data_IF_718837770931
#
_entry.id   IF_718837770931
#
_cell.length_a   1.000
_cell.length_b   1.000
_cell.length_c   1.000
_cell.angle_alpha   90.00
_cell.angle_beta   90.00
_cell.angle_gamma   90.00
#
_symmetry.space_group_name_H-M   'P 1'
#
loop_
_entity.id
_entity.type
_entity.pdbx_description
1 polymer ?
#
# COMPACT_ATOMS: atom_id res chain seq x y z
N UNK A 1 -1.25 8.09 -18.43
CA UNK A 1 -2.62 7.58 -19.38
C UNK A 1 -2.32 6.42 -19.73
N UNK A 2 -1.61 6.39 -20.76
CA UNK A 2 -1.39 4.90 -21.39
C UNK A 2 -0.75 3.87 -20.26
N UNK A 3 0.28 4.19 -19.77
CA UNK A 3 0.30 2.91 -18.83
C UNK A 3 -0.19 2.31 -18.07
N UNK A 4 -0.96 3.66 -17.33
CA UNK A 4 -2.07 3.51 -15.99
C UNK A 4 -3.00 2.50 -16.87
N UNK A 5 -3.28 2.58 -17.87
CA UNK A 5 -4.30 1.68 -18.57
C UNK A 5 -3.85 0.22 -18.80
N UNK A 6 -2.73 0.11 -19.35
CA UNK A 6 -1.88 -0.88 -18.96
C UNK A 6 -2.35 -1.86 -18.18
N UNK A 7 -1.81 -1.05 -17.07
CA UNK A 7 -1.38 -2.00 -15.84
C UNK A 7 -2.82 -2.36 -14.96
N UNK A 8 -3.99 -1.07 -15.29
CA UNK A 8 -5.69 -1.26 -15.22
C UNK A 8 -6.19 -2.76 -16.04
N UNK A 9 -5.68 -2.93 -16.95
CA UNK A 9 -6.32 -4.00 -18.16
C UNK A 9 -5.56 -5.22 -17.49
N UNK A 10 -4.20 -5.23 -17.13
CA UNK A 10 -3.32 -6.25 -16.81
C UNK A 10 -3.90 -6.97 -15.23
N UNK A 11 -4.12 -6.01 -14.59
CA UNK A 11 -4.51 -6.30 -13.36
C UNK A 11 -5.99 -6.92 -13.24
N UNK A 12 -6.94 -6.12 -13.75
CA UNK A 12 -8.50 -6.41 -13.85
C UNK A 12 -8.45 -7.56 -15.35
N UNK A 13 -7.34 -8.29 -15.89
CA UNK A 13 -7.21 -9.40 -16.67
C UNK A 13 -7.08 -10.52 -15.62
N UNK A 14 -5.99 -10.24 -14.75
CA UNK A 14 -5.76 -11.75 -13.92
C UNK A 14 -6.52 -12.05 -13.03
N UNK A 15 -6.61 -10.64 -12.33
CA UNK A 15 -7.93 -10.75 -11.59
C UNK A 15 -9.06 -11.33 -11.75
N UNK A 16 -9.81 -11.12 -13.19
CA UNK A 16 -10.70 -11.63 -13.73
C UNK A 16 -10.71 -13.46 -14.02
N UNK A 17 -9.41 -13.53 -14.69
CA UNK A 17 -8.94 -15.07 -14.68
C UNK A 17 -8.95 -15.97 -13.65
N UNK A 18 -8.02 -14.93 -12.52
CA UNK A 18 -8.11 -15.71 -10.97
C UNK A 18 -9.43 -15.93 -10.46
N UNK A 19 -10.50 -15.25 -10.87
CA UNK A 19 -11.94 -15.77 -10.07
C UNK A 19 -12.28 -16.77 -10.73
N UNK A 20 -12.62 -16.41 -12.29
CA UNK A 20 -12.87 -17.89 -12.83
C UNK A 20 -12.35 -19.04 -13.30
N UNK A 21 -10.62 -19.23 -13.01
CA UNK A 21 -10.04 -20.60 -12.83
C UNK A 21 -10.38 -20.73 -11.34
N UNK A 22 -11.19 -20.27 -10.09
CA UNK A 22 -11.19 -20.59 -8.77
C UNK A 22 -12.91 -20.55 -9.11
N UNK A 23 -13.27 -20.76 -9.81
CA UNK A 23 -15.07 -20.83 -9.88
C UNK A 23 -15.19 -22.10 -9.25
N UNK A 24 -15.07 -23.15 -9.45
CA UNK A 24 -15.55 -24.00 -8.62
C UNK A 24 -14.83 -24.35 -7.04
N UNK A 25 -14.40 -23.69 -6.77
CA UNK A 25 -13.48 -23.39 -5.39
C UNK A 25 -14.56 -22.43 -4.52
N UNK A 26 -15.15 -21.08 -5.32
CA UNK A 26 -15.59 -20.06 -4.90
C UNK A 26 -17.14 -20.86 -4.60
N UNK A 27 -17.49 -21.71 -5.65
CA UNK A 27 -19.18 -22.51 -5.16
C UNK A 27 -18.80 -23.58 -3.17
N UNK A 28 -17.61 -24.20 -3.78
CA UNK A 28 -17.43 -25.07 -2.37
C UNK A 28 -16.86 -24.79 -0.81
N UNK A 29 -16.06 -23.85 -1.34
CA UNK A 29 -15.45 -23.35 -0.13
C UNK A 29 -15.60 -22.31 1.41
N UNK A 30 -16.70 -21.75 0.56
CA UNK A 30 -17.35 -20.31 1.52
C UNK A 30 -17.86 -19.33 0.21
N UNK A 31 -18.25 -19.61 -0.90
CA UNK A 31 -19.16 -18.92 -1.67
C UNK A 31 -18.01 -17.27 -1.89
N UNK A 32 -19.35 -16.29 -1.42
CA UNK A 32 -18.89 -14.89 -1.80
C UNK A 32 -17.72 -14.27 -0.73
N UNK A 33 -17.07 -14.89 0.51
CA UNK A 33 -15.80 -14.62 1.11
C UNK A 33 -14.49 -14.94 0.48
N UNK A 34 -14.98 -16.15 -0.41
CA UNK A 34 -13.69 -16.79 -0.44
C UNK A 34 -13.42 -16.11 -2.19
N UNK A 35 -13.82 -15.33 -3.16
CA UNK A 35 -13.88 -14.62 -3.75
C UNK A 35 -12.87 -13.04 -3.37
N UNK A 36 -14.28 -12.70 -2.51
CA UNK A 36 -13.37 -11.33 -1.41
C UNK A 36 -11.90 -11.64 -1.18
N UNK A 37 -12.01 -12.84 -0.69
CA UNK A 37 -10.24 -13.23 -0.48
C UNK A 37 -9.26 -13.14 -1.75
N UNK A 38 -9.90 -13.64 -2.94
CA UNK A 38 -8.62 -13.45 -3.91
C UNK A 38 -8.65 -11.86 -4.51
N UNK A 39 -10.22 -10.90 -3.91
CA UNK A 39 -9.89 -9.77 -4.45
C UNK A 39 -8.66 -8.96 -3.74
N UNK A 40 -9.17 -9.29 -2.30
CA UNK A 40 -7.97 -8.85 -1.27
C UNK A 40 -6.79 -8.54 -1.33
N UNK A 41 -6.23 -10.00 -2.12
CA UNK A 41 -5.07 -9.74 -2.38
C UNK A 41 -4.45 -8.32 -3.62
N UNK A 42 -5.42 -8.38 -4.59
CA UNK A 42 -5.60 -7.10 -5.07
C UNK A 42 -5.47 -5.86 -4.41
N UNK A 43 -6.35 -5.67 -3.83
CA UNK A 43 -6.53 -4.88 -2.34
C UNK A 43 -5.28 -4.25 -1.67
N UNK A 44 -5.05 -5.34 -1.13
CA UNK A 44 -3.30 -5.62 -0.42
C UNK A 44 -2.42 -4.93 -1.46
N UNK A 45 -2.05 -5.46 -2.34
CA UNK A 45 -1.06 -4.60 -3.30
C UNK A 45 -1.74 -3.27 -3.55
N UNK A 46 -2.53 -2.48 -3.78
CA UNK A 46 -3.38 -1.17 -3.91
C UNK A 46 -2.39 -0.44 -2.88
N UNK A 47 -2.86 -0.85 -1.51
CA UNK A 47 -2.33 -0.02 -0.19
C UNK A 47 -0.80 -0.50 0.06
N UNK A 48 -0.49 -1.63 0.07
CA UNK A 48 1.25 -1.20 -0.54
C UNK A 48 2.06 -0.09 -1.23
N UNK A 49 1.25 -0.34 -2.05
CA UNK A 49 1.96 0.98 -3.40
C UNK A 49 1.43 2.15 -2.65
N UNK A 50 0.33 2.02 -2.05
CA UNK A 50 0.06 3.79 -1.86
C UNK A 50 0.83 4.02 -0.41
N UNK A 51 1.15 3.07 0.54
CA UNK A 51 1.88 3.24 1.49
C UNK A 51 2.98 3.50 1.36
N UNK A 52 3.84 2.71 0.57
CA UNK A 52 4.98 2.85 0.59
C UNK A 52 5.71 4.37 -1.04
N UNK A 53 4.83 4.91 -1.33
CA UNK A 53 4.36 6.13 -1.97
C UNK A 53 4.89 7.17 -1.09
N UNK A 54 4.13 6.81 0.02
CA UNK A 54 3.73 7.93 1.60
C UNK A 54 5.05 7.88 2.18
N UNK A 55 4.98 6.88 2.43
CA UNK A 55 6.40 6.50 3.07
C UNK A 55 8.00 6.30 3.00
N UNK A 56 8.06 6.81 1.63
CA UNK A 56 9.58 6.77 0.90
C UNK A 56 9.60 8.37 0.85
N UNK A 57 8.69 9.10 0.40
CA UNK A 57 8.60 10.68 1.32
C UNK A 57 8.92 11.10 2.34
N UNK A 58 8.60 10.43 3.17
CA UNK A 58 9.11 10.75 4.58
C UNK A 58 10.45 10.22 5.01
N UNK A 59 10.85 9.17 4.50
CA UNK A 59 12.16 8.25 5.10
C UNK A 59 13.01 9.11 4.12
N UNK A 60 13.37 9.58 3.06
CA UNK A 60 13.84 10.26 2.18
C UNK A 60 13.87 11.65 1.55
N UNK A 61 12.97 12.06 2.28
CA UNK A 61 12.64 13.73 2.53
C UNK A 61 14.11 14.46 3.34
N UNK A 62 14.78 13.76 4.45
CA UNK A 62 15.39 14.23 5.25
C UNK A 62 16.72 13.85 4.75
N UNK A 63 17.06 12.83 4.15
CA UNK A 63 18.06 12.53 2.93
C UNK A 63 18.79 13.46 2.35
N UNK A 64 17.52 13.85 1.48
CA UNK A 64 17.39 14.34 0.38
C UNK A 64 18.37 15.74 0.17
N UNK A 65 17.55 16.31 1.81
CA UNK A 65 17.53 17.53 2.25
C UNK A 65 19.08 18.00 2.70
N UNK A 66 19.69 16.95 3.44
CA UNK A 66 21.09 16.51 3.62
C UNK A 66 22.44 16.80 2.64
N UNK A 67 21.79 15.77 1.73
CA UNK A 67 23.12 15.79 0.29
C UNK A 67 22.79 17.10 -0.37
N UNK A 68 21.77 17.85 -0.40
CA UNK A 68 21.41 19.08 -1.31
C UNK A 68 22.58 20.08 -0.58
N UNK A 69 22.74 20.18 0.94
CA UNK A 69 22.99 21.22 1.78
C UNK A 69 24.63 20.74 1.21
N UNK A 70 25.25 19.30 1.60
CA UNK A 70 26.35 18.97 1.75
C UNK A 70 27.03 19.52 -0.04
N UNK A 71 26.32 19.30 -1.35
CA UNK A 71 26.72 18.91 -2.78
C UNK A 71 26.76 20.80 -2.88
N UNK A 72 26.06 21.40 -2.78
CA UNK A 72 25.36 22.43 -3.01
C UNK A 72 25.72 24.00 -2.54
N UNK A 73 25.76 23.92 -1.13
CA UNK A 73 25.87 24.82 0.08
C UNK A 73 24.78 25.43 -0.08
N UNK A 74 23.75 25.42 -0.80
CA UNK A 74 22.73 26.08 -0.62
C UNK A 74 21.49 24.92 -0.44
N UNK A 75 20.14 25.61 0.08
CA UNK A 75 19.00 25.43 0.61
C UNK A 75 17.99 25.61 -0.23
N UNK A 76 18.39 25.39 -1.65
CA UNK A 76 17.12 25.00 -2.65
C UNK A 76 15.95 24.65 -2.07
N UNK A 77 14.65 25.08 -2.12
CA UNK A 77 13.24 24.67 -1.85
C UNK A 77 13.25 23.12 -3.14
N UNK A 78 13.51 22.73 -3.30
CA UNK A 78 13.68 21.86 -4.39
C UNK A 78 14.89 20.89 -4.80
N UNK A 79 15.17 19.97 -3.78
CA UNK A 79 16.33 19.27 -4.02
C UNK A 79 16.10 18.18 -4.92
N UNK A 80 16.75 18.13 -6.26
CA UNK A 80 16.75 16.89 -7.27
C UNK A 80 16.70 15.46 -6.59
N UNK A 81 15.53 14.76 -6.04
CA UNK A 81 16.10 13.33 -5.47
C UNK A 81 16.24 12.38 -6.73
N UNK A 82 17.35 12.04 -6.24
CA UNK A 82 18.11 11.34 -6.92
C UNK A 82 17.17 10.07 -7.10
N UNK A 83 17.08 9.03 -8.18
CA UNK A 83 16.10 7.63 -8.41
C UNK A 83 17.39 6.67 -7.42
N UNK A 84 18.29 6.78 -7.57
CA UNK A 84 19.11 5.64 -6.28
C UNK A 84 18.49 5.49 -4.77
N UNK A 85 18.73 7.12 -4.50
CA UNK A 85 18.53 7.22 -3.03
C UNK A 85 16.64 6.59 -2.64
N UNK A 86 15.80 7.18 -3.81
CA UNK A 86 14.08 7.11 -3.49
C UNK A 86 14.75 4.92 -3.68
N UNK A 87 15.51 4.06 -4.05
CA UNK A 87 15.58 2.64 -4.54
C UNK A 87 16.40 2.46 -3.08
N UNK A 88 17.44 3.12 -2.63
CA UNK A 88 17.25 3.11 -0.75
C UNK A 88 16.21 2.95 0.07
N UNK A 89 15.40 3.89 -0.04
CA UNK A 89 14.09 4.10 1.04
C UNK A 89 13.45 2.74 0.80
N UNK A 90 13.29 2.55 -0.35
CA UNK A 90 12.30 1.12 -1.28
C UNK A 90 13.19 0.52 -0.56
N UNK A 91 13.84 -0.09 -0.86
CA UNK A 91 14.81 -1.36 -0.05
C UNK A 91 14.83 -1.39 1.62
N UNK A 92 15.08 -0.36 1.85
CA UNK A 92 15.04 -0.46 3.88
C UNK A 92 13.31 -0.63 4.03
N UNK A 93 12.47 0.31 3.79
CA UNK A 93 11.10 -0.53 3.82
C UNK A 93 10.72 -2.04 3.84
N UNK A 94 10.91 -2.21 2.76
CA UNK A 94 11.31 -3.77 2.58
C UNK A 94 11.88 -4.83 3.47
N UNK A 95 13.07 -4.28 3.53
CA UNK A 95 14.11 -5.11 4.51
C UNK A 95 13.46 -4.77 6.40
N UNK A 96 12.53 -3.48 6.48
CA UNK A 96 12.00 -3.45 7.44
C UNK A 96 11.25 -4.65 7.66
N UNK A 97 9.93 -4.71 7.12
CA UNK A 97 9.06 -5.17 6.78
C UNK A 97 9.39 -6.68 6.99
N UNK A 98 10.20 -6.94 6.37
CA UNK A 98 10.71 -8.26 6.19
C UNK A 98 11.33 -9.16 7.61
N UNK A 99 11.62 -8.56 8.15
CA UNK A 99 12.52 -8.57 9.74
C UNK A 99 11.58 -8.53 10.46
N UNK A 100 10.96 -7.26 10.69
CA UNK A 100 10.25 -7.08 11.89
C UNK A 100 8.95 -6.33 11.96
N UNK A 101 8.17 -6.38 10.50
CA UNK A 101 7.15 -6.36 9.97
C UNK A 101 5.85 -7.59 11.02
N UNK A 102 6.23 -8.63 10.52
CA UNK A 102 5.35 -9.64 11.26
C UNK A 102 4.67 -9.64 12.27
N UNK A 103 5.67 -8.99 13.92
CA UNK A 103 4.74 -8.50 15.02
C UNK A 103 4.36 -7.98 14.68
N UNK A 104 4.01 -6.76 14.24
CA UNK A 104 2.60 -5.51 13.60
C UNK A 104 1.52 -5.95 13.40
N UNK A 105 1.63 -6.96 11.82
CA UNK A 105 0.97 -7.91 11.19
C UNK A 105 0.14 -8.24 12.18
N UNK A 106 0.52 -9.21 13.24
CA UNK A 106 -0.11 -10.04 14.37
C UNK A 106 -0.84 -9.07 15.29
N UNK A 107 0.01 -8.19 15.66
CA UNK A 107 -1.45 -7.10 16.16
C UNK A 107 -2.28 -6.47 15.90
N UNK A 108 -2.30 -5.98 14.86
CA UNK A 108 -3.44 -5.61 13.95
C UNK A 108 -4.38 -7.11 13.94
N UNK A 109 -3.89 -7.90 13.28
CA UNK A 109 -4.43 -9.10 12.69
C UNK A 109 -5.06 -9.65 13.66
N UNK A 110 -4.91 -10.09 14.62
CA UNK A 110 -5.29 -10.67 16.76
C UNK A 110 -5.84 -10.12 17.13
N UNK A 111 -5.71 -8.26 17.35
CA UNK A 111 -5.85 -7.76 18.61
C UNK A 111 -6.99 -6.53 18.52
N UNK A 112 -6.95 -6.22 16.96
CA UNK A 112 -7.72 -5.13 16.63
C UNK A 112 -9.32 -5.72 16.26
N UNK A 113 -9.49 -6.37 15.01
CA UNK A 113 -10.56 -6.74 14.65
C UNK A 113 -10.48 -8.27 13.83
N UNK A 114 -11.49 -9.40 13.90
CA UNK A 114 -11.64 -10.56 13.41
C UNK A 114 -12.01 -10.07 11.61
N UNK A 115 -11.10 -9.46 11.09
CA UNK A 115 -11.24 -9.51 9.52
C UNK A 115 -11.76 -10.76 8.82
N UNK A 116 -13.05 -10.78 8.39
CA UNK A 116 -13.45 -11.25 7.37
C UNK A 116 -12.87 -10.89 6.16
N UNK A 117 -13.06 -11.93 4.94
CA UNK A 117 -11.85 -11.27 3.10
C UNK A 117 -12.98 -10.09 2.93
N UNK A 118 -13.95 -10.13 3.41
CA UNK A 118 -14.93 -8.74 2.73
C UNK A 118 -14.53 -7.66 3.17
N UNK A 119 -14.65 -7.62 4.68
CA UNK A 119 -14.48 -6.52 5.19
C UNK A 119 -12.67 -5.70 4.83
N UNK A 120 -11.99 -6.95 5.28
CA UNK A 120 -10.65 -6.54 4.93
C UNK A 120 -10.42 -5.47 3.60
N UNK A 121 -11.14 -6.57 2.37
CA UNK A 121 -11.18 -5.65 0.97
C UNK A 121 -11.82 -4.49 0.99
N UNK A 122 -12.39 -4.07 1.82
CA UNK A 122 -13.20 -2.51 1.79
C UNK A 122 -12.11 -1.64 2.31
N UNK A 123 -11.82 -1.74 3.39
CA UNK A 123 -10.82 -1.19 4.48
C UNK A 123 -9.26 -1.10 3.71
N UNK A 124 -9.19 -2.04 3.31
CA UNK A 124 -7.76 -2.15 2.21
C UNK A 124 -7.84 -0.97 1.23
N UNK A 125 -9.29 -1.13 0.40
CA UNK A 125 -9.33 -0.24 -0.75
C UNK A 125 -9.70 1.38 -0.40
N UNK A 126 -10.26 1.28 0.63
CA UNK A 126 -10.85 2.99 0.91
C UNK A 126 -9.38 3.32 1.62
N UNK A 127 -8.32 2.74 2.15
CA UNK A 127 -7.35 3.09 2.83
C UNK A 127 -6.15 3.80 1.74
N UNK A 128 -6.45 2.71 0.87
CA UNK A 128 -5.17 2.89 -0.30
C UNK A 128 -5.78 3.91 -0.53
N UNK A 129 -7.12 3.80 -1.93
CA UNK A 129 -7.87 5.35 -2.30
C UNK A 129 -7.53 7.17 -1.86
N UNK A 130 -7.55 6.99 -0.24
CA UNK A 130 -7.07 8.26 0.91
C UNK A 130 -5.55 8.42 1.08
N UNK A 131 -4.81 7.29 0.80
CA UNK A 131 -3.62 7.42 1.17
C UNK A 131 -3.10 7.67 -0.42
N UNK A 132 -3.28 7.36 -1.17
CA UNK A 132 -2.80 8.26 -2.45
C UNK A 132 -3.44 9.39 -2.91
N UNK A 133 -4.54 9.81 -2.67
CA UNK A 133 -5.60 10.95 -2.80
C UNK A 133 -4.37 11.75 -2.12
N UNK A 134 -4.13 11.29 -1.09
CA UNK A 134 -3.46 13.02 -0.13
C UNK A 134 -1.78 12.27 -0.25
N UNK A 135 -1.22 11.53 -0.74
CA UNK A 135 -0.11 11.37 -1.40
C UNK A 135 0.45 12.50 -2.80
N UNK A 136 -0.93 12.27 -3.67
CA UNK A 136 -0.65 12.86 -4.72
C UNK A 136 -1.39 14.40 -4.23
N UNK A 137 -1.59 14.78 -3.34
CA UNK A 137 -1.71 16.34 -2.67
C UNK A 137 -0.36 16.83 -2.26
N UNK A 138 0.44 15.75 -2.19
CA UNK A 138 1.87 16.01 -1.18
C UNK A 138 1.48 16.24 0.09
N UNK A 139 0.61 15.74 0.93
CA UNK A 139 0.42 16.05 2.27
C UNK A 139 0.76 14.47 2.95
N UNK A 140 1.50 14.92 4.06
CA UNK A 140 2.27 14.01 4.48
C UNK A 140 1.23 13.40 5.45
N UNK A 141 0.75 12.41 5.31
CA UNK A 141 -0.25 11.57 6.64
C UNK A 141 -0.40 10.65 7.00
N UNK A 142 -0.58 10.00 8.50
CA UNK A 142 -0.62 8.57 8.80
C UNK A 142 -1.26 7.72 8.34
N UNK A 143 -0.23 6.50 7.48
CA UNK A 143 -0.91 5.44 7.02
C UNK A 143 -1.64 4.17 8.05
N UNK A 144 -1.18 4.40 8.85
CA UNK A 144 -1.62 3.63 9.77
C UNK A 144 -3.05 3.70 10.98
N UNK A 145 -2.99 5.17 11.17
CA UNK A 145 -4.22 6.01 11.39
C UNK A 145 -5.55 6.03 10.69
N UNK A 146 -5.00 5.97 9.21
CA UNK A 146 -5.77 5.54 8.04
C UNK A 146 -6.56 4.15 8.12
N UNK A 147 -5.02 3.48 8.15
CA UNK A 147 -5.88 1.90 7.86
C UNK A 147 -7.17 1.72 9.20
N UNK A 148 -6.22 1.59 10.61
CA UNK A 148 -7.37 1.38 11.81
C UNK A 148 -8.58 2.01 11.74
N UNK A 149 -8.56 3.60 11.23
CA UNK A 149 -9.90 4.59 11.33
C UNK A 149 -10.89 3.37 10.42
N UNK A 150 -10.52 3.13 9.27
CA UNK A 150 -11.42 2.47 8.19
C UNK A 150 -11.84 0.76 8.83
N UNK A 151 -10.61 0.18 9.39
CA UNK A 151 -10.98 -1.11 10.12
C UNK A 151 -12.73 -1.01 11.44
N UNK A 152 -12.37 0.12 11.96
CA UNK A 152 -13.09 0.65 13.51
C UNK A 152 -14.72 0.50 12.83
N UNK A 153 -14.54 1.42 11.92
CA UNK A 153 -15.31 1.97 11.14
C UNK A 153 -16.97 0.63 10.25
N UNK A 154 -15.68 -0.09 10.34
CA UNK A 154 -16.47 -1.28 9.30
C UNK A 154 -16.81 -3.06 10.73
N UNK A 155 -16.97 -2.56 11.95
CA UNK A 155 -17.17 -3.68 12.51
C UNK A 155 -17.91 -2.77 14.19
#
# INVERSE_FOLDING_TARGET
>A
MVFTALIALLVGGVTSLALRLNKESISSQGGIEYAFGILMIVTACAMAFAHGSNDVANAIGPVAAIISVVNSNDLSSTAPINPAILLLGGAGIVLGLTTLGYKVIKTVGEKITKLTPSLGFSAEMAAASTVVFASYLGFPISTTHTLIGELLELV
#
